data_IF_666678093657
#
_entry.id   IF_666678093657
#
_cell.length_a   1.000
_cell.length_b   1.000
_cell.length_c   1.000
_cell.angle_alpha   90.00
_cell.angle_beta   90.00
_cell.angle_gamma   90.00
#
_symmetry.space_group_name_H-M   'P 1'
#
loop_
_entity.id
_entity.type
_entity.pdbx_description
1 polymer ?
#
# COMPACT_ATOMS: atom_id res chain seq x y z
N UNK A 1 62.69 -21.37 -67.89
CA UNK A 1 62.08 -20.50 -67.41
C UNK A 1 63.12 -19.44 -66.88
N UNK A 2 62.70 -18.17 -67.19
CA UNK A 2 63.29 -16.88 -66.70
C UNK A 2 63.10 -16.34 -65.63
N UNK A 3 63.78 -15.42 -65.25
CA UNK A 3 63.67 -14.65 -64.16
C UNK A 3 62.44 -14.24 -63.49
N UNK A 4 62.16 -13.34 -65.01
CA UNK A 4 61.16 -12.07 -65.49
C UNK A 4 59.59 -13.07 -65.16
N UNK A 5 59.64 -14.32 -65.94
CA UNK A 5 58.22 -15.15 -65.76
C UNK A 5 57.74 -15.83 -64.01
N UNK A 6 58.95 -15.50 -63.51
CA UNK A 6 58.38 -15.47 -61.65
C UNK A 6 57.96 -14.62 -61.42
N UNK A 7 58.66 -13.10 -61.41
CA UNK A 7 57.97 -11.82 -60.77
C UNK A 7 56.76 -11.22 -61.15
N UNK A 8 56.61 -11.42 -62.20
CA UNK A 8 55.44 -11.37 -63.25
C UNK A 8 54.32 -12.42 -62.97
N UNK A 9 54.70 -13.63 -62.47
CA UNK A 9 53.63 -14.29 -61.66
C UNK A 9 53.05 -14.02 -60.36
N UNK A 10 54.33 -13.51 -59.67
CA UNK A 10 54.36 -13.42 -58.01
C UNK A 10 53.20 -12.19 -58.12
N UNK A 11 53.80 -10.68 -59.26
CA UNK A 11 52.94 -9.64 -59.27
C UNK A 11 51.43 -10.01 -59.07
N UNK A 12 50.77 -10.78 -60.15
CA UNK A 12 49.45 -11.03 -60.63
C UNK A 12 48.62 -11.78 -59.35
N UNK A 13 50.02 -12.72 -58.61
CA UNK A 13 49.45 -13.75 -57.27
C UNK A 13 48.73 -12.63 -56.31
N UNK A 14 50.12 -11.74 -56.17
CA UNK A 14 49.50 -10.53 -55.16
C UNK A 14 48.60 -9.91 -55.56
N UNK A 15 48.24 -9.39 -56.32
CA UNK A 15 47.35 -8.71 -57.01
C UNK A 15 45.72 -9.24 -56.85
N UNK A 16 46.00 -10.16 -56.80
CA UNK A 16 44.67 -11.88 -56.91
C UNK A 16 44.10 -11.23 -55.57
N UNK A 17 45.29 -11.85 -54.82
CA UNK A 17 45.05 -11.60 -52.99
C UNK A 17 44.78 -10.12 -52.26
N UNK A 18 45.54 -9.43 -52.83
CA UNK A 18 44.85 -7.63 -52.08
C UNK A 18 43.43 -8.10 -52.47
N UNK A 19 43.00 -7.92 -54.18
CA UNK A 19 41.42 -7.68 -54.68
C UNK A 19 40.92 -8.30 -53.67
N UNK A 20 40.85 -10.05 -53.51
CA UNK A 20 40.23 -11.04 -52.34
C UNK A 20 40.00 -10.40 -51.03
N UNK A 21 40.97 -9.41 -50.60
CA UNK A 21 41.05 -9.39 -49.16
C UNK A 21 40.13 -8.04 -48.85
N UNK A 22 40.90 -7.41 -50.18
CA UNK A 22 39.99 -5.63 -49.91
C UNK A 22 38.21 -6.40 -50.54
N UNK A 23 37.45 -7.11 -51.03
CA UNK A 23 36.31 -7.84 -51.59
C UNK A 23 35.57 -8.34 -50.38
N UNK A 24 36.51 -8.79 -49.41
CA UNK A 24 36.21 -9.34 -47.76
C UNK A 24 35.82 -8.45 -46.77
N UNK A 25 37.00 -7.35 -46.95
CA UNK A 25 36.13 -6.06 -46.24
C UNK A 25 35.56 -5.46 -46.50
N UNK A 26 35.14 -5.28 -48.05
CA UNK A 26 33.57 -4.56 -48.31
C UNK A 26 32.21 -5.04 -47.89
N UNK A 27 32.54 -6.98 -47.64
CA UNK A 27 31.49 -7.60 -47.89
C UNK A 27 31.09 -7.79 -46.00
N UNK A 28 32.24 -7.41 -45.30
CA UNK A 28 32.03 -7.53 -43.93
C UNK A 28 31.63 -6.00 -43.56
N UNK A 29 31.82 -4.68 -44.35
CA UNK A 29 31.34 -4.03 -43.94
C UNK A 29 29.83 -3.67 -44.19
N UNK A 30 29.36 -4.34 -45.56
CA UNK A 30 27.90 -4.10 -45.68
C UNK A 30 27.09 -5.03 -44.30
N UNK A 31 27.56 -6.23 -44.09
CA UNK A 31 26.87 -6.82 -43.04
C UNK A 31 26.79 -6.20 -41.96
N UNK A 32 27.93 -5.01 -41.19
CA UNK A 32 28.18 -4.00 -40.32
C UNK A 32 26.74 -3.13 -40.24
N UNK A 33 26.38 -3.01 -41.53
CA UNK A 33 26.19 -1.93 -41.97
C UNK A 33 24.66 -2.33 -41.81
N UNK A 34 24.05 -3.28 -42.56
CA UNK A 34 22.70 -3.82 -42.51
C UNK A 34 22.26 -4.23 -40.94
N UNK A 35 23.38 -5.02 -40.11
CA UNK A 35 23.25 -5.35 -38.67
C UNK A 35 22.79 -4.15 -37.76
N UNK A 36 23.32 -2.70 -38.06
CA UNK A 36 23.35 -1.64 -37.53
C UNK A 36 21.90 -1.06 -37.90
N UNK A 37 21.58 -1.15 -38.92
CA UNK A 37 20.17 -0.76 -39.46
C UNK A 37 19.35 -1.70 -38.64
N UNK A 38 19.15 -2.89 -38.72
CA UNK A 38 17.69 -3.65 -37.85
C UNK A 38 18.08 -3.52 -36.42
N UNK A 39 19.42 -3.15 -35.53
CA UNK A 39 19.73 -2.71 -34.44
C UNK A 39 18.92 -1.34 -33.87
N UNK A 40 19.02 -0.37 -34.82
CA UNK A 40 18.29 0.83 -34.73
C UNK A 40 16.61 0.64 -34.90
N UNK A 41 16.52 -0.09 -35.78
CA UNK A 41 15.04 -0.28 -35.47
C UNK A 41 14.34 -0.92 -34.54
N UNK A 42 15.15 -2.14 -34.07
CA UNK A 42 14.88 -2.36 -32.85
C UNK A 42 14.75 -1.69 -31.66
N UNK A 43 15.92 -1.06 -31.76
CA UNK A 43 15.95 0.21 -30.65
C UNK A 43 14.97 1.12 -30.23
N UNK A 44 13.94 1.36 -31.63
CA UNK A 44 12.77 2.14 -31.96
C UNK A 44 11.70 1.70 -31.43
N UNK A 45 11.60 -0.03 -31.75
CA UNK A 45 10.45 -0.51 -31.31
C UNK A 45 10.73 -0.79 -29.64
N UNK A 46 11.78 -1.21 -29.08
CA UNK A 46 11.54 -1.33 -27.70
C UNK A 46 11.31 0.04 -26.92
N UNK A 47 11.90 1.07 -27.45
CA UNK A 47 11.78 2.37 -26.47
C UNK A 47 9.98 2.68 -26.92
N UNK A 48 9.65 2.23 -28.40
CA UNK A 48 8.05 2.59 -28.07
C UNK A 48 7.10 1.24 -27.21
N UNK A 49 7.32 0.09 -27.05
CA UNK A 49 6.71 -1.05 -26.16
C UNK A 49 7.52 -0.23 -24.41
N UNK A 50 8.96 0.37 -24.49
CA UNK A 50 8.41 0.81 -23.03
C UNK A 50 7.32 2.09 -22.70
N UNK A 51 7.32 2.68 -23.67
CA UNK A 51 6.39 3.78 -23.76
C UNK A 51 4.75 3.39 -23.59
N UNK A 52 4.76 2.85 -24.10
CA UNK A 52 3.02 1.57 -24.15
C UNK A 52 2.85 0.91 -22.76
N UNK A 53 3.94 0.46 -22.40
CA UNK A 53 3.89 -0.54 -21.06
C UNK A 53 4.09 0.55 -19.93
N UNK A 54 4.43 2.06 -19.94
CA UNK A 54 4.21 2.56 -18.93
C UNK A 54 2.82 3.88 -19.16
N UNK A 55 2.56 3.74 -20.07
CA UNK A 55 1.35 4.12 -20.64
C UNK A 55 0.49 3.86 -19.60
N UNK A 56 0.16 2.18 -19.76
CA UNK A 56 -0.95 0.94 -19.38
C UNK A 56 -0.67 1.25 -17.95
N UNK A 57 0.70 0.98 -17.33
CA UNK A 57 1.18 0.78 -16.07
C UNK A 57 0.33 2.09 -15.28
N UNK A 58 0.53 3.60 -15.63
CA UNK A 58 -0.09 4.42 -15.23
C UNK A 58 -1.56 4.32 -15.21
N UNK A 59 -2.07 3.99 -16.37
CA UNK A 59 -3.62 3.70 -16.70
C UNK A 59 -4.31 2.94 -15.42
N UNK A 60 -3.88 1.76 -15.44
CA UNK A 60 -3.65 0.66 -14.32
C UNK A 60 -3.87 1.07 -13.36
N UNK A 61 -2.83 2.15 -12.67
CA UNK A 61 -2.64 2.53 -11.40
C UNK A 61 -3.75 3.69 -10.92
N UNK A 62 -3.89 4.19 -11.97
CA UNK A 62 -4.65 5.82 -12.18
C UNK A 62 -6.47 4.86 -11.86
N UNK A 63 -6.77 3.91 -12.49
CA UNK A 63 -7.87 2.90 -12.49
C UNK A 63 -7.77 2.48 -10.59
N UNK A 64 -7.16 2.07 -10.19
CA UNK A 64 -6.48 1.17 -8.98
C UNK A 64 -6.75 2.67 -7.65
N UNK A 65 -5.94 3.74 -7.79
CA UNK A 65 -6.38 4.34 -6.86
C UNK A 65 -7.56 5.19 -7.03
N UNK A 66 -8.23 5.14 -8.15
CA UNK A 66 -9.92 5.42 -7.94
C UNK A 66 -10.43 4.99 -7.54
N UNK A 67 -10.78 3.31 -7.63
CA UNK A 67 -11.35 2.27 -6.57
C UNK A 67 -11.05 2.05 -5.40
N UNK A 68 -9.54 2.70 -4.84
CA UNK A 68 -8.89 2.45 -3.64
C UNK A 68 -9.75 3.97 -2.91
N UNK A 69 -9.81 5.10 -3.62
CA UNK A 69 -10.42 6.61 -2.77
C UNK A 69 -12.04 6.26 -2.62
N UNK A 70 -12.56 5.69 -3.51
CA UNK A 70 -13.96 4.83 -3.28
C UNK A 70 -14.23 4.28 -2.02
N UNK A 71 -13.41 3.13 -2.12
CA UNK A 71 -12.97 2.29 -0.96
C UNK A 71 -12.97 3.41 0.31
N UNK A 72 -11.99 3.80 0.66
CA UNK A 72 -11.48 5.22 1.77
C UNK A 72 -12.73 6.05 1.75
N UNK A 73 -13.57 6.50 0.96
CA UNK A 73 -14.99 6.92 1.41
C UNK A 73 -15.66 6.47 2.05
N UNK A 74 -16.05 5.22 1.41
CA UNK A 74 -17.06 4.42 1.99
C UNK A 74 -16.29 3.74 3.73
N UNK A 75 -15.31 3.64 3.82
CA UNK A 75 -14.69 3.15 4.99
C UNK A 75 -14.69 4.56 6.34
N UNK A 76 -14.74 5.63 5.12
CA UNK A 76 -15.14 6.67 6.24
C UNK A 76 -16.57 6.63 6.41
N UNK A 77 -17.28 6.98 5.64
CA UNK A 77 -18.59 7.08 5.63
C UNK A 77 -18.95 5.83 7.17
N UNK A 78 -18.77 4.66 6.69
CA UNK A 78 -19.27 3.47 7.86
C UNK A 78 -18.78 4.03 9.11
N UNK A 79 -17.70 4.52 9.74
CA UNK A 79 -16.76 4.83 10.51
C UNK A 79 -17.68 5.65 11.31
N UNK A 80 -18.18 7.12 10.50
CA UNK A 80 -18.77 8.32 11.06
C UNK A 80 -20.48 7.99 11.59
N UNK A 81 -20.83 6.80 10.80
CA UNK A 81 -22.37 6.41 10.84
C UNK A 81 -21.70 5.26 12.24
N UNK A 82 -21.03 4.82 12.61
CA UNK A 82 -20.38 3.75 14.09
C UNK A 82 -20.59 4.93 14.76
N UNK A 83 -19.73 5.61 14.99
CA UNK A 83 -19.35 7.01 15.64
C UNK A 83 -20.93 7.65 16.49
N UNK A 84 -21.13 8.20 15.21
CA UNK A 84 -22.90 8.39 16.13
C UNK A 84 -23.70 8.14 16.39
N UNK A 85 -23.96 6.65 16.10
CA UNK A 85 -24.62 5.31 16.52
C UNK A 85 -23.67 5.38 18.06
N UNK A 86 -22.77 4.94 18.56
CA UNK A 86 -21.85 4.64 19.44
C UNK A 86 -22.34 5.65 21.00
N UNK A 87 -22.16 7.36 20.30
CA UNK A 87 -22.26 8.23 20.95
C UNK A 87 -23.50 8.77 21.04
N UNK A 88 -24.25 8.38 19.98
CA UNK A 88 -26.20 8.86 20.78
C UNK A 88 -26.54 7.50 21.45
N UNK A 89 -25.73 6.27 21.83
CA UNK A 89 -26.26 5.13 23.05
C UNK A 89 -25.30 5.92 24.60
N UNK A 90 -24.28 6.31 24.23
CA UNK A 90 -24.00 6.69 25.55
C UNK A 90 -24.83 7.90 25.64
N UNK A 91 -24.91 8.75 25.12
CA UNK A 91 -26.04 10.18 25.04
C UNK A 91 -27.42 9.87 25.92
N UNK A 92 -27.95 8.61 25.38
CA UNK A 92 -29.26 8.02 25.87
C UNK A 92 -28.83 7.45 27.42
N UNK A 93 -28.06 6.70 27.22
CA UNK A 93 -27.36 5.99 28.57
C UNK A 93 -27.76 6.98 29.75
N UNK A 94 -26.30 8.07 29.59
CA UNK A 94 -26.54 9.12 30.37
C UNK A 94 -27.74 9.87 30.85
N UNK A 95 -28.52 10.28 29.69
CA UNK A 95 -30.17 11.07 30.26
C UNK A 95 -30.50 9.93 30.88
N UNK A 96 -30.72 8.35 30.89
CA UNK A 96 -31.58 7.50 31.78
C UNK A 96 -30.82 7.10 33.07
N UNK A 97 -29.75 8.21 33.63
CA UNK A 97 -29.17 7.69 34.73
C UNK A 97 -28.69 9.59 34.80
N UNK A 98 -29.80 10.15 35.21
CA UNK A 98 -29.25 11.86 35.42
C UNK A 98 -29.29 12.07 36.67
N UNK A 99 -28.85 10.98 37.82
CA UNK A 99 -28.35 10.76 38.98
C UNK A 99 -27.11 10.35 39.19
N UNK A 100 -26.51 9.56 37.71
CA UNK A 100 -25.24 8.74 38.43
C UNK A 100 -23.96 9.76 38.08
N UNK A 101 -24.29 11.23 37.58
CA UNK A 101 -23.32 12.56 37.65
C UNK A 101 -22.70 12.39 38.94
N UNK A 102 -21.99 11.13 39.65
CA UNK A 102 -21.20 11.11 40.28
C UNK A 102 -19.64 12.11 39.31
N UNK A 103 -19.61 13.69 39.71
CA UNK A 103 -18.74 14.32 39.22
C UNK A 103 -17.53 14.18 39.79
N UNK A 104 -17.05 13.44 39.09
CA UNK A 104 -15.29 12.62 39.52
C UNK A 104 -14.67 13.75 38.80
N UNK A 105 -14.74 15.01 39.73
CA UNK A 105 -13.98 15.99 39.53
C UNK A 105 -11.87 15.53 39.61
N UNK A 106 -11.79 15.30 38.58
CA UNK A 106 -10.34 15.04 38.50
C UNK A 106 -9.65 15.84 39.13
N UNK A 107 -8.43 15.47 40.36
CA UNK A 107 -7.76 16.30 41.04
C UNK A 107 -6.94 16.16 39.68
N UNK A 108 -6.85 17.12 39.43
CA UNK A 108 -5.12 17.76 38.98
C UNK A 108 -4.52 18.05 39.85
N UNK A 109 -3.61 17.68 40.40
CA UNK A 109 -3.05 18.07 40.95
C UNK A 109 -2.90 17.06 42.47
N UNK A 110 -2.43 15.78 42.59
CA UNK A 110 -1.41 15.55 43.71
C UNK A 110 -0.84 13.82 43.36
N UNK A 111 0.31 13.77 43.23
CA UNK A 111 1.26 12.47 42.73
C UNK A 111 0.70 11.36 43.61
N UNK A 112 0.72 10.20 42.69
CA UNK A 112 1.23 9.02 43.05
C UNK A 112 0.29 7.94 42.27
N UNK A 113 1.04 7.49 41.69
CA UNK A 113 0.80 5.89 41.04
C UNK A 113 -0.03 5.07 42.05
N UNK A 114 -1.52 4.72 42.94
CA UNK A 114 -1.71 4.18 43.46
C UNK A 114 -2.33 2.66 42.79
N UNK A 115 -1.20 1.69 43.27
CA UNK A 115 -1.81 0.50 42.59
C UNK A 115 -3.27 -0.05 42.47
N UNK A 116 -3.75 -1.04 41.60
CA UNK A 116 -4.90 -1.75 41.68
C UNK A 116 -5.40 -2.15 43.19
N UNK A 117 -6.70 -2.24 43.72
CA UNK A 117 -7.19 -3.22 44.59
C UNK A 117 -6.71 -2.69 45.73
N UNK A 118 -7.59 -1.92 46.59
CA UNK A 118 -7.66 -1.79 47.61
C UNK A 118 -8.72 -2.17 48.41
N UNK A 119 -9.20 -2.95 48.67
CA UNK A 119 -10.66 -3.31 49.18
C UNK A 119 -10.42 -3.10 50.68
N UNK A 120 -11.63 -1.77 51.32
CA UNK A 120 -11.08 -1.24 52.60
C UNK A 120 -12.24 -1.89 53.23
N UNK A 121 -11.79 -3.15 53.98
CA UNK A 121 -12.90 -3.76 54.75
C UNK A 121 -13.41 -3.43 55.47
N UNK A 122 -13.49 -1.94 56.18
CA UNK A 122 -14.28 -1.42 57.00
C UNK A 122 -15.24 -0.42 56.51
N UNK A 123 -15.43 -0.30 55.71
CA UNK A 123 -16.58 0.49 54.24
C UNK A 123 -18.18 -0.20 54.66
N UNK A 124 -18.80 -0.41 55.30
CA UNK A 124 -20.65 -1.13 55.10
C UNK A 124 -21.14 -1.15 53.49
N UNK A 125 -20.91 -2.13 53.05
CA UNK A 125 -21.41 -2.49 52.36
C UNK A 125 -22.74 -2.39 51.73
N UNK A 126 -22.88 -1.22 51.01
CA UNK A 126 -24.33 -0.67 50.48
C UNK A 126 -25.06 0.81 51.47
N UNK A 127 -23.78 1.14 52.05
CA UNK A 127 -24.58 2.44 52.68
C UNK A 127 -23.96 3.76 52.08
N UNK A 128 -24.68 3.73 51.00
CA UNK A 128 -24.42 4.96 50.12
C UNK A 128 -25.46 5.00 48.81
N UNK A 129 -26.54 5.56 48.96
CA UNK A 129 -27.92 5.14 47.70
C UNK A 129 -27.45 4.68 46.59
N UNK A 130 -27.42 3.41 46.54
CA UNK A 130 -27.93 2.36 45.52
C UNK A 130 -27.17 2.42 44.12
N UNK A 131 -25.63 1.44 44.16
CA UNK A 131 -24.90 1.93 42.73
C UNK A 131 -24.76 0.19 42.97
N UNK A 132 -25.46 -0.86 42.18
CA UNK A 132 -25.74 -2.33 42.46
C UNK A 132 -23.32 -2.95 41.79
N UNK A 133 -23.97 -3.48 42.89
CA UNK A 133 -22.90 -4.38 42.80
C UNK A 133 -22.41 -5.22 41.13
N UNK A 134 -21.48 -4.78 40.39
CA UNK A 134 -20.90 -4.64 38.91
C UNK A 134 -21.36 -3.73 38.30
N UNK A 135 -21.98 -2.74 38.55
CA UNK A 135 -21.70 -1.41 37.80
C UNK A 135 -20.48 -0.97 37.84
N UNK A 136 -20.36 -0.74 36.31
CA UNK A 136 -18.72 -0.17 36.14
C UNK A 136 -19.31 1.71 36.18
N UNK A 137 -18.71 2.18 36.83
CA UNK A 137 -18.71 3.79 36.89
C UNK A 137 -18.02 4.12 35.65
N UNK A 138 -18.29 4.55 34.78
CA UNK A 138 -17.21 5.01 33.84
C UNK A 138 -17.48 7.15 33.46
N UNK A 139 -16.58 7.57 33.73
CA UNK A 139 -17.60 9.25 33.56
C UNK A 139 -17.80 9.69 32.31
N UNK A 140 -18.43 10.19 31.92
CA UNK A 140 -19.67 10.31 30.48
C UNK A 140 -17.95 10.84 29.37
N UNK A 141 -17.02 11.52 30.01
CA UNK A 141 -15.89 11.60 29.11
C UNK A 141 -15.26 10.33 28.23
N UNK A 142 -14.64 9.49 29.68
CA UNK A 142 -14.13 8.48 29.41
C UNK A 142 -15.44 7.53 28.61
N UNK A 143 -16.42 7.13 28.88
CA UNK A 143 -17.51 6.15 27.83
C UNK A 143 -17.57 6.89 26.38
N UNK A 144 -17.20 8.15 26.17
CA UNK A 144 -17.28 8.87 25.07
C UNK A 144 -16.10 8.45 23.84
N UNK A 145 -14.38 8.50 24.97
CA UNK A 145 -13.55 7.72 24.24
C UNK A 145 -13.56 6.35 23.86
N UNK A 146 -13.96 5.93 24.93
CA UNK A 146 -14.32 4.13 24.83
C UNK A 146 -15.49 3.49 23.83
N UNK A 147 -16.61 4.71 23.01
CA UNK A 147 -16.92 4.43 22.33
C UNK A 147 -16.32 4.86 20.57
N UNK A 148 -15.73 5.70 21.02
CA UNK A 148 -15.02 6.51 19.38
C UNK A 148 -13.86 5.52 19.45
N UNK A 149 -12.90 5.15 20.26
CA UNK A 149 -12.00 3.99 20.23
C UNK A 149 -12.68 2.19 19.54
N UNK A 150 -13.53 2.29 20.03
CA UNK A 150 -14.50 1.03 19.69
C UNK A 150 -14.98 1.01 17.95
N UNK A 151 -15.52 2.47 17.98
CA UNK A 151 -16.22 2.48 16.79
C UNK A 151 -15.13 2.26 15.33
N UNK A 152 -13.19 3.25 15.67
CA UNK A 152 -12.43 2.75 15.07
C UNK A 152 -12.04 1.53 14.95
N UNK A 153 -11.85 0.75 15.91
CA UNK A 153 -11.41 -0.57 15.96
C UNK A 153 -12.12 -1.46 15.21
N UNK A 154 -13.68 -1.37 15.34
CA UNK A 154 -14.55 -2.33 13.97
C UNK A 154 -14.40 -1.91 12.81
N UNK A 155 -14.37 -0.27 12.25
CA UNK A 155 -14.11 0.20 11.29
C UNK A 155 -12.62 -0.59 10.36
N UNK A 156 -11.50 -0.22 11.58
CA UNK A 156 -10.42 -1.22 10.86
C UNK A 156 -10.47 -2.38 11.04
N UNK A 157 -11.31 -3.75 11.40
CA UNK A 157 -11.56 -5.00 11.39
C UNK A 157 -12.42 -4.89 10.25
N UNK A 158 -13.24 -4.27 9.61
CA UNK A 158 -13.99 -4.63 8.67
C UNK A 158 -13.40 -4.17 7.34
N UNK A 159 -12.52 -3.28 7.29
CA UNK A 159 -11.17 -2.71 6.57
C UNK A 159 -10.55 -4.04 6.22
N UNK A 160 -10.14 -4.50 7.07
CA UNK A 160 -8.81 -5.61 7.05
C UNK A 160 -9.92 -6.79 6.83
N UNK A 161 -11.11 -7.06 7.03
CA UNK A 161 -11.70 -8.42 6.72
C UNK A 161 -11.84 -7.94 4.84
N UNK A 162 -11.80 -6.79 4.63
CA UNK A 162 -12.51 -7.31 3.14
C UNK A 162 -10.88 -7.26 2.20
N UNK A 163 -9.55 -6.87 2.86
CA UNK A 163 -8.22 -7.06 1.71
C UNK A 163 -7.85 -8.32 2.39
N UNK A 164 -8.32 -9.19 3.15
CA UNK A 164 -8.13 -10.52 3.25
C UNK A 164 -8.89 -11.60 2.82
N UNK A 165 -9.60 -11.04 1.94
CA UNK A 165 -10.49 -12.39 1.55
C UNK A 165 -9.92 -12.50 -0.28
N UNK A 166 -9.25 -13.51 0.41
CA UNK A 166 -8.66 -14.15 -1.60
C UNK A 166 -9.89 -14.16 -2.35
N UNK A 167 -9.48 -13.60 -3.41
CA UNK A 167 -9.87 -13.68 -4.85
C UNK A 167 -11.03 -15.12 -5.12
N UNK A 168 -11.63 -14.94 -5.09
CA UNK A 168 -13.12 -16.41 -5.75
C UNK A 168 -11.82 -16.66 -7.07
N UNK A 169 -11.71 -17.97 -7.10
CA UNK A 169 -11.10 -18.77 -7.87
C UNK A 169 -12.67 -18.46 -9.17
N UNK A 170 -11.50 -18.60 -10.09
CA UNK A 170 -12.98 -18.18 -11.25
C UNK A 170 -13.21 -19.68 -11.31
N UNK A 171 -14.63 -20.08 -11.63
CA UNK A 171 -15.15 -21.61 -11.24
C UNK A 171 -15.24 -22.16 -13.32
N UNK A 172 -14.37 -23.04 -13.73
CA UNK A 172 -13.90 -23.72 -14.22
C UNK A 172 -15.23 -24.61 -14.57
#
# INVERSE_FOLDING_TARGET
MTLQNIRLAAAIVAGIAIALLVAALLLTRATLAEERGKFEIWKTAVAHAQAEAKADALEEKAKQEAKDAKAAQSAQSDYDALRERYTGLVRTQAARHPGSGVDLRRPADDAGVSPEGAENPDLPVGAGDGLPFGTILISQGDALICAENTAYAQGAYSWASQISRPAASPER
#
